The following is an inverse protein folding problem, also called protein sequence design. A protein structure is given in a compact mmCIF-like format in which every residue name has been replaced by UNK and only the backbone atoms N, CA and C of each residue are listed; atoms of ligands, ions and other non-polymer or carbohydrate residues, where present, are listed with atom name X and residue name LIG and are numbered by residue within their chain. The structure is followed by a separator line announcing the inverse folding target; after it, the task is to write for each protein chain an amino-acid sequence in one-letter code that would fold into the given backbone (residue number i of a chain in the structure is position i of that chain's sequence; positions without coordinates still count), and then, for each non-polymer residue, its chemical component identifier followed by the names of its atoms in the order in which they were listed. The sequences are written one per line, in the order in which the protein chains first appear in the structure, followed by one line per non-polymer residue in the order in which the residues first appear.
data_IF_857887652337
#
_entry.id   IF_857887652337
#
_cell.length_a   1.000
_cell.length_b   1.000
_cell.length_c   1.000
_cell.angle_alpha   90.00
_cell.angle_beta   90.00
_cell.angle_gamma   90.00
#
_symmetry.space_group_name_H-M   'P 1'
#
loop_
_entity.id
_entity.type
_entity.pdbx_description
1 polymer ?
#
# COMPACT_ATOMS: atom_id res chain seq x y z
N UNK A 1 50.16 -0.03 42.91
CA UNK A 1 49.72 -0.71 42.50
C UNK A 1 48.79 -0.06 41.61
N UNK A 2 48.62 -0.28 40.70
CA UNK A 2 47.64 1.15 39.70
C UNK A 2 46.11 0.17 38.98
N UNK A 3 46.03 0.96 39.48
CA UNK A 3 43.93 0.66 39.00
C UNK A 3 43.62 1.13 37.51
N UNK A 4 43.92 0.18 36.79
CA UNK A 4 43.47 0.41 35.24
C UNK A 4 41.81 1.04 34.84
N UNK A 5 41.34 1.80 34.99
CA UNK A 5 39.72 2.14 34.40
C UNK A 5 39.55 2.01 33.36
N UNK A 6 39.25 0.49 32.71
CA UNK A 6 38.46 0.82 31.29
C UNK A 6 37.28 1.00 30.99
N UNK A 7 37.09 2.10 30.64
CA UNK A 7 36.03 2.57 30.04
C UNK A 7 35.29 2.00 28.66
N UNK A 8 34.31 1.33 28.83
CA UNK A 8 33.47 0.70 27.91
C UNK A 8 32.36 2.01 27.21
N UNK A 9 32.92 1.95 26.15
CA UNK A 9 32.01 3.31 25.44
C UNK A 9 31.18 2.15 24.63
N UNK A 10 29.90 2.58 24.95
CA UNK A 10 28.68 1.75 24.17
C UNK A 10 28.42 2.76 22.91
N UNK A 11 28.65 2.28 21.66
CA UNK A 11 27.59 2.62 21.20
C UNK A 11 26.52 2.75 20.59
N UNK A 12 25.15 3.67 20.79
CA UNK A 12 24.35 3.16 20.40
C UNK A 12 23.63 3.51 19.42
N UNK A 13 23.31 2.62 18.53
CA UNK A 13 23.54 2.56 16.82
C UNK A 13 21.23 2.94 17.64
N UNK A 14 21.26 4.20 17.20
CA UNK A 14 19.69 5.07 17.32
C UNK A 14 18.76 4.40 15.54
N UNK A 15 18.29 2.96 15.68
CA UNK A 15 17.76 2.96 15.06
C UNK A 15 16.73 3.54 14.98
N UNK A 16 16.22 4.58 13.56
CA UNK A 16 14.67 5.41 14.07
C UNK A 16 13.61 4.49 13.64
N UNK A 17 13.31 3.94 14.54
CA UNK A 17 11.69 3.01 14.67
C UNK A 17 10.78 4.11 14.88
N UNK A 18 9.60 4.95 14.23
CA UNK A 18 8.78 5.95 14.81
C UNK A 18 8.18 5.52 15.58
N UNK A 19 8.33 4.74 16.99
CA UNK A 19 7.47 4.85 18.36
C UNK A 19 8.42 5.32 19.13
N UNK A 20 7.53 6.27 19.37
CA UNK A 20 7.61 6.93 20.52
C UNK A 20 7.52 6.26 22.00
N UNK A 21 8.43 6.24 22.63
CA UNK A 21 8.78 5.35 24.07
C UNK A 21 8.64 6.19 24.83
N UNK A 22 7.68 6.50 25.35
CA UNK A 22 7.31 7.42 26.81
C UNK A 22 7.62 6.17 27.93
N UNK A 23 8.44 6.58 28.68
CA UNK A 23 8.79 5.85 29.76
C UNK A 23 8.26 6.22 31.09
N UNK A 24 6.94 5.90 31.74
CA UNK A 24 6.56 6.22 32.85
C UNK A 24 7.04 5.46 33.86
N UNK A 25 7.64 6.49 35.01
CA UNK A 25 8.41 5.89 35.51
C UNK A 25 7.10 6.01 37.36
N UNK A 26 6.63 4.83 37.07
CA UNK A 26 5.84 4.88 38.52
C UNK A 26 6.96 4.90 40.14
N UNK A 27 6.76 6.25 40.43
CA UNK A 27 8.24 6.10 41.81
C UNK A 27 7.21 5.45 42.82
N UNK A 28 7.90 4.34 43.28
CA UNK A 28 7.72 3.38 44.41
C UNK A 28 7.21 1.87 44.77
N UNK A 29 9.04 1.45 44.32
CA UNK A 29 9.81 0.58 44.39
C UNK A 29 10.78 -0.40 44.24
N UNK A 30 12.24 -0.59 44.43
CA UNK A 30 13.46 -0.68 43.86
C UNK A 30 13.44 -1.99 42.92
N UNK A 31 11.62 -2.24 42.93
CA UNK A 31 11.93 -4.12 42.17
C UNK A 31 10.65 -3.40 40.90
N UNK A 32 10.04 -2.47 40.69
CA UNK A 32 9.31 -1.88 39.67
C UNK A 32 9.86 -2.38 38.68
N UNK A 33 9.46 -3.17 38.09
CA UNK A 33 9.26 -3.80 36.03
C UNK A 33 8.75 -2.76 35.79
N UNK A 34 10.04 -2.10 34.73
CA UNK A 34 9.55 -1.01 33.91
C UNK A 34 8.50 -1.85 32.57
N UNK A 35 7.20 -1.35 32.88
CA UNK A 35 6.36 -1.79 31.57
C UNK A 35 6.42 -0.75 30.36
N UNK A 36 7.28 -1.20 29.35
CA UNK A 36 7.44 0.17 28.19
C UNK A 36 6.05 -0.03 28.01
N UNK A 37 5.27 1.03 27.72
CA UNK A 37 4.23 0.98 27.00
C UNK A 37 4.93 1.87 25.63
N UNK A 38 4.65 0.23 24.32
CA UNK A 38 4.46 1.01 23.19
C UNK A 38 2.92 1.95 22.65
N UNK A 39 3.45 3.52 22.63
CA UNK A 39 2.77 4.37 22.30
C UNK A 39 2.41 4.35 20.78
N UNK A 40 1.79 3.63 20.04
CA UNK A 40 1.35 3.87 18.61
C UNK A 40 0.71 5.25 18.15
N UNK A 41 1.69 5.71 17.65
CA UNK A 41 1.52 7.30 17.44
C UNK A 41 1.25 7.03 15.70
N UNK A 42 0.02 7.85 15.62
CA UNK A 42 -0.47 7.99 14.06
C UNK A 42 -0.01 8.61 13.45
N UNK A 43 0.31 7.72 12.17
CA UNK A 43 1.16 7.84 11.00
C UNK A 43 0.29 9.48 10.09
N UNK A 44 -1.01 9.38 10.22
CA UNK A 44 -1.60 10.56 10.04
C UNK A 44 -3.20 10.44 10.08
N UNK A 45 -4.12 10.78 9.41
CA UNK A 45 -5.77 10.54 9.37
C UNK A 45 -6.11 10.45 7.93
N UNK A 46 -7.53 9.92 8.66
CA UNK A 46 -8.61 10.39 7.06
C UNK A 46 -9.84 11.60 7.38
N UNK A 47 -10.02 12.05 6.71
CA UNK A 47 -10.88 13.03 6.77
C UNK A 47 -12.41 12.43 6.81
N UNK A 48 -13.58 12.61 7.26
CA UNK A 48 -14.76 11.51 7.30
C UNK A 48 -15.44 12.85 7.61
N UNK A 49 -16.87 12.42 7.23
CA UNK A 49 -18.25 13.53 7.59
C UNK A 49 -18.02 13.60 9.00
N UNK A 50 -17.77 12.50 9.81
CA UNK A 50 -17.85 12.92 11.35
C UNK A 50 -16.27 13.85 12.14
N UNK A 51 -15.79 13.67 10.83
CA UNK A 51 -14.32 14.37 11.77
C UNK A 51 -13.20 13.50 11.33
N UNK A 52 -11.92 13.84 11.91
CA UNK A 52 -10.43 13.21 11.27
C UNK A 52 -10.52 11.88 12.16
N UNK A 53 -10.41 10.45 11.62
CA UNK A 53 -9.83 9.43 12.00
C UNK A 53 -8.30 9.33 11.99
N UNK A 54 -7.90 8.62 12.80
CA UNK A 54 -6.21 8.30 13.19
C UNK A 54 -5.80 6.99 12.12
N UNK A 55 -4.79 7.07 11.55
CA UNK A 55 -4.09 6.06 10.85
C UNK A 55 -3.44 5.92 11.37
N UNK A 56 -2.96 4.84 11.20
CA UNK A 56 -1.91 3.82 11.61
C UNK A 56 -0.75 3.47 10.33
N UNK A 57 0.16 2.83 10.65
CA UNK A 57 0.71 1.41 9.98
C UNK A 57 0.10 0.46 9.52
N UNK A 58 -0.22 -0.37 8.76
CA UNK A 58 -0.86 -1.06 8.56
C UNK A 58 0.01 -2.68 8.59
N UNK A 59 -1.03 -3.76 8.46
CA UNK A 59 0.17 -4.70 8.00
C UNK A 59 0.22 -4.99 6.97
N UNK A 60 2.22 -5.47 7.12
CA UNK A 60 2.76 -5.85 6.07
C UNK A 60 2.50 -6.92 5.33
N UNK A 61 2.11 -7.73 5.62
CA UNK A 61 1.31 -9.05 4.63
C UNK A 61 0.53 -8.87 3.57
N UNK A 62 0.18 -7.59 3.86
CA UNK A 62 -1.17 -7.00 2.66
C UNK A 62 -0.26 -6.51 1.53
N UNK A 63 1.30 -5.87 1.40
CA UNK A 63 2.06 -5.44 0.59
C UNK A 63 2.19 -7.28 -0.06
N UNK A 64 2.71 -8.06 0.57
CA UNK A 64 2.72 -9.18 -0.36
C UNK A 64 1.96 -9.79 -0.98
N UNK A 65 0.40 -9.94 -0.13
CA UNK A 65 -1.35 -9.65 -1.27
C UNK A 65 -1.06 -9.16 -2.34
N UNK A 66 -0.90 -7.89 -2.18
CA UNK A 66 -0.80 -6.44 -3.56
C UNK A 66 0.20 -7.30 -4.48
N UNK A 67 0.93 -7.70 -3.83
CA UNK A 67 2.39 -7.99 -4.83
C UNK A 67 1.81 -9.37 -6.00
N UNK A 68 1.26 -9.68 -5.62
CA UNK A 68 0.99 -11.04 -5.44
C UNK A 68 -0.07 -11.08 -6.79
N UNK A 69 -0.98 -9.50 -6.52
CA UNK A 69 -2.01 -9.47 -7.05
C UNK A 69 -1.75 -8.69 -8.54
N UNK A 70 -0.88 -8.31 -8.55
CA UNK A 70 -0.05 -7.60 -9.20
C UNK A 70 0.87 -8.54 -10.36
N UNK A 71 1.31 -9.51 -10.15
CA UNK A 71 2.18 -10.06 -10.38
C UNK A 71 0.79 -11.07 -11.42
N UNK A 72 -0.23 -11.56 -10.56
CA UNK A 72 -1.57 -12.35 -11.64
C UNK A 72 -2.11 -11.34 -12.72
N UNK A 73 -1.95 -9.94 -12.44
CA UNK A 73 -2.05 -8.95 -13.29
C UNK A 73 -1.05 -9.14 -15.11
N UNK A 74 0.39 -8.87 -14.26
CA UNK A 74 1.41 -9.01 -15.24
C UNK A 74 1.33 -10.23 -16.02
N UNK A 75 0.92 -11.29 -15.20
CA UNK A 75 1.19 -12.83 -15.48
C UNK A 75 -0.44 -12.95 -16.65
N UNK A 76 -1.46 -12.59 -16.43
CA UNK A 76 -3.22 -12.19 -17.45
C UNK A 76 -3.63 -13.86 -16.27
N UNK A 77 -3.26 -13.82 -15.27
CA UNK A 77 -4.08 -15.20 -14.84
C UNK A 77 -5.01 -14.43 -14.41
N UNK A 78 -6.33 -14.88 -14.78
CA UNK A 78 -7.66 -14.60 -14.52
C UNK A 78 -8.24 -15.32 -13.18
N UNK A 79 -7.67 -16.16 -13.03
CA UNK A 79 -8.31 -17.22 -11.84
C UNK A 79 -7.72 -16.98 -10.96
N UNK A 80 -6.40 -16.78 -10.85
CA UNK A 80 -5.74 -16.01 -9.57
C UNK A 80 -6.19 -14.33 -9.44
N UNK A 81 -6.20 -13.29 -9.98
CA UNK A 81 -6.66 -12.49 -10.25
C UNK A 81 -8.92 -12.49 -9.50
N UNK A 82 -9.33 -13.12 -9.82
CA UNK A 82 -10.68 -14.09 -9.52
C UNK A 82 -10.47 -14.37 -7.88
N UNK A 83 -9.97 -15.39 -7.81
CA UNK A 83 -9.81 -15.39 -6.20
C UNK A 83 -9.36 -14.68 -5.09
N UNK A 84 -8.65 -13.70 -5.86
CA UNK A 84 -7.82 -13.13 -4.55
C UNK A 84 -9.29 -11.30 -4.20
N UNK A 85 -9.71 -11.51 -5.57
CA UNK A 85 -11.31 -10.82 -5.11
C UNK A 85 -12.08 -11.62 -4.24
N UNK A 86 -12.19 -9.90 -3.21
CA UNK A 86 -13.44 -10.51 -2.23
C UNK A 86 -14.79 -10.60 -3.07
N UNK A 87 -15.84 -11.60 -2.44
CA UNK A 87 -16.86 -11.49 -3.19
C UNK A 87 -18.07 -9.88 -2.16
N UNK A 88 -17.88 -10.17 -1.60
CA UNK A 88 -18.17 -9.21 -0.46
C UNK A 88 -17.46 -8.96 0.53
N UNK A 89 -17.29 -7.15 1.17
CA UNK A 89 -16.96 -6.91 2.54
C UNK A 89 -18.11 -6.16 3.30
N UNK A 90 -17.44 -5.89 4.64
CA UNK A 90 -18.44 -5.27 5.30
C UNK A 90 -18.28 -3.83 5.33
N UNK A 91 -17.44 -3.19 4.63
CA UNK A 91 -16.99 -1.86 4.43
C UNK A 91 -17.50 -1.44 2.54
N UNK A 92 -17.44 -2.18 1.68
CA UNK A 92 -18.21 -1.89 0.53
C UNK A 92 -18.93 -3.08 0.03
N UNK A 93 -19.24 -3.67 0.63
CA UNK A 93 -20.47 -4.87 0.10
C UNK A 93 -19.58 -5.64 -0.77
N UNK A 94 -20.18 -5.52 -2.14
CA UNK A 94 -19.47 -6.61 -3.17
C UNK A 94 -18.32 -5.45 -3.86
N UNK A 95 -17.54 -6.70 -4.33
CA UNK A 95 -16.27 -6.10 -4.92
C UNK A 95 -16.37 -4.80 -5.83
N UNK A 96 -15.16 -3.85 -5.55
CA UNK A 96 -15.58 -2.82 -7.01
C UNK A 96 -14.12 -2.04 -7.39
N UNK A 97 -14.39 -1.56 -8.48
CA UNK A 97 -13.30 -1.35 -8.94
C UNK A 97 -13.59 0.60 -9.48
N UNK A 98 -12.92 1.49 -9.34
CA UNK A 98 -13.18 2.91 -9.24
C UNK A 98 -11.89 2.87 -9.85
N UNK A 99 -11.81 2.57 -11.82
CA UNK A 99 -11.01 3.33 -12.87
C UNK A 99 -10.73 4.66 -12.91
N UNK A 100 -9.39 4.68 -13.55
CA UNK A 100 -8.47 6.16 -13.69
C UNK A 100 -9.95 7.19 -14.42
N UNK A 101 -10.98 6.47 -15.01
CA UNK A 101 -11.66 7.65 -15.63
C UNK A 101 -12.86 8.05 -15.04
N UNK A 102 -12.93 7.74 -14.15
CA UNK A 102 -14.50 7.65 -13.22
C UNK A 102 -15.66 6.58 -13.30
N UNK A 103 -15.38 5.56 -14.00
CA UNK A 103 -16.15 4.28 -14.42
C UNK A 103 -15.89 3.97 -13.00
N UNK A 104 -17.01 2.85 -12.28
CA UNK A 104 -17.29 1.79 -11.71
C UNK A 104 -17.41 0.63 -12.00
N UNK A 105 -16.70 -0.46 -12.23
CA UNK A 105 -16.61 -1.62 -12.20
C UNK A 105 -17.12 -2.53 -10.91
N UNK A 106 -18.44 -2.68 -10.99
CA UNK A 106 -19.14 -3.44 -9.73
C UNK A 106 -19.32 -5.39 -9.88
N UNK A 107 -18.72 -5.54 -9.15
CA UNK A 107 -18.54 -7.62 -8.89
C UNK A 107 -17.27 -7.75 -9.64
N UNK A 108 -16.75 -8.96 -9.30
CA UNK A 108 -15.35 -9.57 -9.26
C UNK A 108 -15.71 -10.20 -10.92
N UNK A 109 -17.04 -10.90 -11.34
CA UNK A 109 -17.28 -11.20 -12.52
C UNK A 109 -17.41 -10.39 -13.61
N UNK A 110 -17.94 -8.59 -13.33
CA UNK A 110 -17.23 -7.28 -14.23
C UNK A 110 -16.15 -7.12 -14.72
N UNK A 111 -15.34 -7.48 -13.39
CA UNK A 111 -13.74 -7.03 -13.53
C UNK A 111 -12.96 -7.79 -14.02
N UNK A 112 -13.35 -9.53 -14.26
CA UNK A 112 -12.36 -10.04 -14.73
C UNK A 112 -12.80 -10.35 -16.54
N UNK A 113 -14.21 -9.85 -16.49
CA UNK A 113 -14.82 -9.82 -18.01
C UNK A 113 -14.04 -8.44 -18.68
N UNK A 114 -13.38 -7.44 -17.67
CA UNK A 114 -12.94 -6.24 -18.41
C UNK A 114 -11.89 -5.99 -18.64
N UNK A 115 -11.04 -7.45 -17.68
CA UNK A 115 -9.78 -7.83 -17.67
C UNK A 115 -9.42 -8.34 -19.16
N UNK A 116 -10.11 -9.35 -19.16
CA UNK A 116 -9.74 -10.54 -20.24
C UNK A 116 -9.75 -9.63 -21.57
N UNK A 117 -10.83 -8.62 -21.80
CA UNK A 117 -10.64 -7.59 -23.05
C UNK A 117 -9.80 -6.51 -22.96
N UNK A 118 -9.02 -6.06 -21.70
CA UNK A 118 -7.91 -5.10 -21.73
C UNK A 118 -6.67 -5.82 -22.03
N UNK A 119 -6.31 -7.00 -21.53
CA UNK A 119 -5.43 -7.90 -21.54
C UNK A 119 -5.07 -8.38 -22.93
N UNK A 120 -6.13 -8.60 -23.31
CA UNK A 120 -5.95 -9.34 -24.97
C UNK A 120 -5.93 -7.91 -25.53
N UNK A 121 -6.48 -6.75 -25.98
CA UNK A 121 -6.16 -5.12 -26.57
C UNK A 121 -4.86 -4.66 -26.44
N UNK A 122 -4.00 -4.75 -25.28
CA UNK A 122 -3.51 -3.75 -24.99
C UNK A 122 -2.03 -4.33 -23.66
N UNK A 123 -1.97 -5.93 -23.75
CA UNK A 123 -0.66 -6.22 -22.92
C UNK A 123 -0.41 -5.33 -22.01
N UNK A 124 -1.36 -4.74 -21.19
CA UNK A 124 -0.54 -4.06 -19.53
C UNK A 124 0.60 -4.98 -19.17
N UNK A 125 1.56 -3.97 -18.50
CA UNK A 125 2.71 -4.63 -17.19
C UNK A 125 2.88 -3.21 -16.58
N UNK A 126 2.59 -3.99 -15.28
CA UNK A 126 2.97 -2.77 -13.92
C UNK A 126 4.44 -3.07 -13.55
N UNK A 127 4.86 -1.80 -13.13
CA UNK A 127 6.48 -2.08 -12.27
C UNK A 127 6.05 -1.41 -11.11
N UNK A 128 5.83 -1.86 -10.05
CA UNK A 128 5.76 -1.09 -8.34
C UNK A 128 6.90 -0.51 -8.07
N UNK A 129 7.03 0.86 -7.84
CA UNK A 129 8.10 1.98 -7.47
C UNK A 129 8.02 2.26 -5.96
N UNK A 130 6.29 2.11 -5.45
CA UNK A 130 6.52 2.19 -4.07
C UNK A 130 5.14 1.48 -3.94
N UNK A 131 4.99 0.82 -2.65
CA UNK A 131 3.53 0.87 -1.50
C UNK A 131 3.98 0.45 0.05
N UNK A 132 2.50 1.42 0.49
CA UNK A 132 2.51 1.04 2.01
C UNK A 132 1.71 0.95 2.60
N UNK A 133 1.37 0.01 3.79
CA UNK A 133 -0.27 -0.23 3.99
C UNK A 133 -0.62 0.54 5.35
N UNK A 134 -1.40 0.59 5.31
CA UNK A 134 -2.24 1.98 6.36
C UNK A 134 -3.59 1.35 6.83
N UNK A 135 -3.93 1.38 8.22
CA UNK A 135 -4.31 1.06 8.94
C UNK A 135 -5.34 2.44 9.67
N UNK A 136 -7.08 2.18 9.34
CA UNK A 136 -7.31 3.56 10.14
C UNK A 136 -8.88 3.26 10.85
N UNK A 137 -8.58 3.62 12.19
CA UNK A 137 -9.44 3.45 13.24
C UNK A 137 -10.63 3.25 12.83
N UNK A 138 -11.24 2.35 13.54
CA UNK A 138 -13.13 1.45 13.26
C UNK A 138 -13.24 1.28 11.98
N UNK A 139 -12.38 0.62 11.27
CA UNK A 139 -12.11 0.34 10.42
C UNK A 139 -11.89 -1.55 9.59
N UNK A 140 -12.38 -2.56 9.56
CA UNK A 140 -12.21 -3.86 9.90
C UNK A 140 -10.86 -4.27 8.71
N UNK A 141 -11.61 -3.82 7.53
CA UNK A 141 -10.13 -3.70 6.92
C UNK A 141 -8.55 -3.26 6.86
N UNK A 142 -7.90 -3.01 5.81
CA UNK A 142 -6.52 -2.28 5.64
C UNK A 142 -6.79 -1.68 4.20
N UNK A 143 -5.19 -0.78 4.19
CA UNK A 143 -5.33 -0.09 2.77
C UNK A 143 -4.01 -0.58 2.72
N UNK A 144 -3.90 -0.62 1.15
CA UNK A 144 -2.40 -0.29 0.30
C UNK A 144 -2.53 0.78 -0.50
N UNK A 145 -1.79 1.28 -0.37
CA UNK A 145 -1.33 2.50 -1.14
C UNK A 145 -0.21 1.99 -2.21
N UNK A 146 -0.37 2.60 -3.58
CA UNK A 146 0.80 1.63 -4.22
C UNK A 146 0.84 2.93 -5.42
N UNK A 147 1.83 3.06 -6.18
CA UNK A 147 2.40 3.52 -6.98
C UNK A 147 2.89 3.09 -8.66
N UNK A 148 2.59 2.63 -9.63
CA UNK A 148 2.98 1.71 -10.77
C UNK A 148 3.20 2.74 -11.70
N UNK A 149 4.36 2.23 -12.52
CA UNK A 149 4.36 1.96 -14.18
C UNK A 149 3.75 1.64 -14.63
N UNK A 150 2.76 1.68 -15.64
CA UNK A 150 1.93 1.17 -16.98
C UNK A 150 2.64 1.03 -17.72
N UNK A 151 2.63 -0.35 -18.33
CA UNK A 151 3.46 0.19 -20.12
C UNK A 151 1.96 -0.71 -20.52
N UNK A 152 1.30 0.26 -21.63
CA UNK A 152 0.73 -1.04 -22.90
C UNK A 152 1.29 -1.10 -24.33
N UNK A 153 0.42 -1.98 -24.39
CA UNK A 153 0.96 -1.36 -26.37
C UNK A 153 -0.50 -1.72 -27.38
N UNK A 154 -0.46 -0.96 -28.23
CA UNK A 154 -1.53 -0.68 -28.80
C UNK A 154 -0.94 -0.51 -30.01
N UNK A 155 -1.77 -1.05 -30.88
CA UNK A 155 -1.18 -1.25 -32.56
C UNK A 155 0.55 -1.52 -32.39
N UNK A 156 0.80 -1.91 -31.60
CA UNK A 156 2.32 -2.06 -32.23
C UNK A 156 2.97 -0.82 -30.95
N UNK A 157 2.38 -0.35 -30.68
CA UNK A 157 3.05 1.07 -30.19
C UNK A 157 2.62 1.14 -28.35
N UNK A 158 4.17 1.23 -27.97
CA UNK A 158 4.45 0.93 -26.61
C UNK A 158 3.87 2.71 -26.20
N UNK A 159 2.77 2.65 -24.68
CA UNK A 159 2.46 3.57 -24.03
C UNK A 159 2.67 3.25 -22.51
N UNK A 160 3.22 4.45 -22.25
CA UNK A 160 3.53 4.90 -20.64
C UNK A 160 2.32 5.44 -19.82
N UNK A 161 2.35 5.01 -18.94
CA UNK A 161 1.55 6.27 -17.94
C UNK A 161 1.67 5.62 -16.32
N UNK A 162 1.66 6.45 -15.16
CA UNK A 162 2.08 6.32 -13.85
C UNK A 162 -0.03 6.33 -13.62
N UNK A 163 0.01 4.92 -12.41
CA UNK A 163 -0.83 4.75 -11.86
C UNK A 163 -0.71 4.77 -10.37
N UNK A 164 -1.65 5.33 -9.40
CA UNK A 164 -1.44 5.09 -8.12
C UNK A 164 -2.97 4.36 -8.10
N UNK A 165 -2.76 3.47 -6.84
CA UNK A 165 -3.67 2.67 -6.52
C UNK A 165 -3.83 2.90 -5.03
N UNK A 166 -5.17 2.88 -4.46
CA UNK A 166 -5.79 2.74 -2.88
C UNK A 166 -6.33 1.46 -2.72
N UNK A 167 -5.56 0.51 -2.85
CA UNK A 167 -6.89 -0.72 -2.25
C UNK A 167 -6.99 -1.25 -1.22
N UNK A 168 -8.49 -1.74 -1.16
CA UNK A 168 -9.18 -1.82 0.18
C UNK A 168 -8.93 -3.38 0.41
N UNK A 169 -8.19 -3.77 1.69
CA UNK A 169 -8.38 -5.58 2.02
C UNK A 169 -8.68 -5.50 3.07
N UNK A 170 -9.77 -7.02 3.28
CA UNK A 170 -10.08 -7.41 4.30
C UNK A 170 -10.27 -8.74 4.41
N UNK A 171 -10.19 -9.53 6.00
CA UNK A 171 -9.65 -10.83 5.61
C UNK A 171 -8.70 -11.60 4.66
N UNK A 172 -7.96 -10.57 3.51
CA UNK A 172 -7.09 -11.60 2.92
C UNK A 172 -7.37 -11.34 1.79
N UNK A 173 -8.68 -10.92 1.30
CA UNK A 173 -9.40 -10.55 0.10
C UNK A 173 -9.06 -9.04 -0.36
N UNK A 174 -9.03 -8.77 -1.35
CA UNK A 174 -8.97 -7.34 -2.47
C UNK A 174 -10.80 -6.49 -2.31
N UNK A 175 -10.59 -5.95 -1.47
CA UNK A 175 -12.57 -5.69 -1.06
C UNK A 175 -13.06 -4.34 -2.46
N UNK A 176 -11.93 -3.71 -2.58
CA UNK A 176 -12.41 -2.57 -3.45
C UNK A 176 -10.88 -1.58 -3.98
N UNK A 177 -10.80 -0.77 -5.43
CA UNK A 177 -9.45 0.12 -5.39
C UNK A 177 -9.69 1.01 -5.93
N UNK A 178 -9.15 1.88 -6.35
CA UNK A 178 -9.73 3.30 -7.13
C UNK A 178 -7.83 3.54 -7.26
N UNK A 179 -8.31 3.83 -8.76
CA UNK A 179 -7.15 4.19 -9.48
C UNK A 179 -6.84 6.22 -10.43
N UNK A 180 -5.63 6.75 -9.96
CA UNK A 180 -5.38 7.77 -10.10
C UNK A 180 -4.75 7.64 -11.06
N UNK A 181 -4.64 8.24 -12.47
CA UNK A 181 -3.96 8.37 -13.56
C UNK A 181 -3.10 9.86 -13.97
N UNK A 182 -1.59 9.54 -14.22
CA UNK A 182 -1.17 10.74 -14.44
C UNK A 182 -0.34 10.04 -15.50
N UNK A 183 -0.75 11.37 -17.00
CA UNK A 183 -0.02 10.60 -18.27
C UNK A 183 1.47 11.14 -18.11
N UNK A 184 2.90 10.39 -19.00
CA UNK A 184 3.93 10.49 -18.42
C UNK A 184 4.41 11.33 -19.90
N UNK A 185 4.79 12.55 -19.70
CA UNK A 185 4.75 13.31 -20.96
C UNK A 185 5.84 12.76 -21.58
N UNK A 186 5.97 13.21 -22.94
CA UNK A 186 6.99 12.64 -23.93
C UNK A 186 8.65 13.18 -23.40
N UNK A 187 9.34 12.48 -23.97
CA UNK A 187 10.99 12.96 -23.56
C UNK A 187 11.18 14.25 -24.44
N UNK A 188 11.82 15.23 -23.53
CA UNK A 188 12.20 16.46 -24.55
C UNK A 188 13.18 16.52 -25.60
N UNK A 189 12.74 17.06 -26.66
CA UNK A 189 13.77 16.53 -27.78
C UNK A 189 14.89 16.70 -27.65
N UNK A 190 15.66 16.22 -28.65
CA UNK A 190 17.27 16.15 -28.41
C UNK A 190 17.69 17.04 -28.84
N UNK A 191 18.43 17.85 -27.67
CA UNK A 191 18.91 19.04 -27.66
C UNK A 191 19.82 19.24 -28.97
N UNK A 192 19.60 20.08 -29.90
CA UNK A 192 20.58 20.37 -31.32
C UNK A 192 21.75 21.30 -30.75
N UNK A 193 22.53 20.47 -30.09
CA UNK A 193 23.68 21.56 -30.07
C UNK A 193 24.07 21.49 -31.63
N UNK A 194 24.49 22.96 -31.85
CA UNK A 194 25.17 23.84 -32.85
C UNK A 194 26.08 24.15 -32.08
#
# INVERSE_FOLDING_TARGET
MKKLLLLFTLCLLTSCNNTAIQKVASSLSPDAEIIEVEVNTPAGYLSTANGKTDAYDGDPSNLELWDQYIDAHNNKDLDVIREMNADSTQQFGGFKVYDAFGDLVNGVDSHIERLSVWFEAENPQWSTFFSYTMKVDGQVGEWVISGHSLKTTVDGEEKMRVDLADAYIEDGKIGAFWIYTRAVPPPPPPSTNN
#
